data_IF_364050487860
#
_entry.id   IF_364050487860
#
_cell.length_a   1.000
_cell.length_b   1.000
_cell.length_c   1.000
_cell.angle_alpha   90.00
_cell.angle_beta   90.00
_cell.angle_gamma   90.00
#
_symmetry.space_group_name_H-M   'P 1'
#
loop_
_entity.id
_entity.type
_entity.pdbx_description
1 polymer ?
#
# COMPACT_ATOMS: atom_id res chain seq x y z
N UNK A 1 -18.47 -55.63 38.31
CA UNK A 1 -19.74 -55.16 38.32
C UNK A 1 -19.26 -54.61 36.82
N UNK A 2 -19.36 -55.50 35.85
CA UNK A 2 -19.22 -54.69 34.29
C UNK A 2 -20.62 -54.26 33.99
N UNK A 3 -20.52 -53.08 33.52
CA UNK A 3 -21.27 -52.45 32.64
C UNK A 3 -21.02 -52.59 31.46
N UNK A 4 -21.36 -52.84 29.91
CA UNK A 4 -20.95 -53.04 29.30
C UNK A 4 -22.15 -52.11 28.63
N UNK A 5 -21.78 -50.86 28.11
CA UNK A 5 -22.19 -49.95 27.32
C UNK A 5 -22.48 -50.11 25.56
N UNK A 6 -22.71 -50.43 24.86
CA UNK A 6 -22.68 -50.74 23.57
C UNK A 6 -23.83 -49.40 22.60
N UNK A 7 -23.28 -48.48 22.59
CA UNK A 7 -23.63 -47.69 21.91
C UNK A 7 -23.21 -47.69 20.14
N UNK A 8 -23.72 -47.79 19.26
CA UNK A 8 -23.46 -48.02 18.03
C UNK A 8 -23.20 -46.42 17.72
N UNK A 9 -22.23 -45.88 17.76
CA UNK A 9 -21.76 -44.65 17.14
C UNK A 9 -22.24 -44.59 15.33
N UNK A 10 -22.97 -44.64 15.18
CA UNK A 10 -23.25 -44.73 13.30
C UNK A 10 -22.13 -43.51 13.11
N UNK A 11 -20.62 -44.12 12.56
CA UNK A 11 -20.09 -43.03 11.65
C UNK A 11 -20.91 -42.66 10.38
N UNK A 12 -21.37 -41.93 10.72
CA UNK A 12 -21.72 -40.70 9.45
C UNK A 12 -20.43 -40.70 8.64
N UNK A 13 -20.40 -41.23 7.38
CA UNK A 13 -19.56 -40.81 6.36
C UNK A 13 -20.16 -39.46 6.22
N UNK A 14 -19.65 -38.61 6.55
CA UNK A 14 -19.20 -36.73 5.93
C UNK A 14 -18.13 -37.43 5.04
N UNK A 15 -19.36 -37.50 3.65
CA UNK A 15 -18.09 -36.96 2.05
C UNK A 15 -18.54 -35.83 2.34
N UNK A 16 -17.60 -34.93 2.80
CA UNK A 16 -17.53 -33.54 2.57
C UNK A 16 -17.35 -33.54 1.19
N UNK A 17 -18.36 -32.94 0.61
CA UNK A 17 -18.20 -32.30 -0.56
C UNK A 17 -17.62 -30.93 -1.13
N UNK A 18 -16.58 -31.62 -1.06
CA UNK A 18 -15.42 -30.64 -1.55
C UNK A 18 -16.22 -29.38 -2.87
N UNK A 19 -16.91 -28.31 -1.95
CA UNK A 19 -17.22 -27.31 -2.46
C UNK A 19 -15.22 -26.75 -3.15
N UNK A 20 -15.57 -26.91 -4.79
CA UNK A 20 -14.71 -26.73 -5.54
C UNK A 20 -14.83 -25.36 -6.10
N UNK A 21 -14.34 -23.90 -5.64
CA UNK A 21 -14.30 -22.96 -6.43
C UNK A 21 -13.47 -22.14 -7.01
N UNK A 22 -13.19 -22.87 -8.54
CA UNK A 22 -12.50 -22.14 -9.05
C UNK A 22 -12.59 -21.06 -9.98
N UNK A 23 -11.66 -20.59 -9.91
CA UNK A 23 -11.46 -19.00 -10.47
C UNK A 23 -10.49 -18.85 -11.13
N UNK A 24 -10.03 -18.19 -12.56
CA UNK A 24 -8.97 -17.77 -13.26
C UNK A 24 -8.62 -16.75 -12.88
N UNK A 25 -7.11 -16.74 -12.58
CA UNK A 25 -6.16 -15.62 -12.41
C UNK A 25 -5.30 -15.46 -13.36
N UNK A 26 -5.66 -14.23 -13.99
CA UNK A 26 -4.59 -13.51 -14.63
C UNK A 26 -3.28 -12.74 -14.22
N UNK A 27 -2.39 -12.92 -14.45
CA UNK A 27 -1.11 -12.72 -14.05
C UNK A 27 -0.42 -12.05 -14.72
N UNK A 28 -0.11 -10.57 -14.84
CA UNK A 28 1.03 -10.07 -15.41
C UNK A 28 2.41 -10.20 -15.77
N UNK A 29 3.36 -11.01 -16.53
CA UNK A 29 4.54 -11.61 -16.68
C UNK A 29 5.47 -10.88 -17.10
N UNK A 30 6.72 -10.45 -16.57
CA UNK A 30 7.84 -10.29 -17.59
C UNK A 30 8.86 -10.75 -16.73
N UNK A 31 10.24 -10.80 -17.39
CA UNK A 31 11.43 -11.27 -16.89
C UNK A 31 12.58 -10.44 -16.76
N UNK A 32 11.93 -9.26 -16.84
CA UNK A 32 12.90 -7.78 -16.87
C UNK A 32 14.20 -7.98 -17.72
N UNK A 33 13.80 -8.20 -19.16
CA UNK A 33 14.58 -8.89 -20.22
C UNK A 33 13.76 -7.63 -21.24
N UNK A 34 14.59 -6.40 -21.73
CA UNK A 34 14.20 -5.33 -22.50
C UNK A 34 13.66 -6.35 -24.41
N UNK A 35 14.40 -7.64 -24.39
CA UNK A 35 13.93 -7.98 -25.95
C UNK A 35 12.42 -8.67 -25.47
N UNK A 36 12.24 -9.17 -24.56
CA UNK A 36 10.99 -10.05 -23.85
C UNK A 36 9.85 -9.02 -23.91
N UNK A 37 8.49 -8.94 -24.88
CA UNK A 37 7.89 -8.49 -24.61
C UNK A 37 7.00 -9.12 -23.11
N UNK A 38 6.16 -8.40 -22.50
CA UNK A 38 5.60 -8.62 -21.11
C UNK A 38 3.85 -9.46 -21.60
N UNK A 39 3.45 -10.69 -21.08
CA UNK A 39 2.46 -11.28 -20.95
C UNK A 39 1.73 -11.39 -20.22
N UNK A 40 0.82 -12.33 -20.63
CA UNK A 40 -0.41 -12.57 -19.06
C UNK A 40 -0.54 -13.80 -18.95
N UNK A 41 -0.20 -14.48 -17.91
CA UNK A 41 -0.15 -15.85 -17.52
C UNK A 41 -1.71 -16.41 -16.74
N UNK A 42 -2.27 -17.06 -17.64
CA UNK A 42 -3.38 -17.39 -17.36
C UNK A 42 -3.65 -18.77 -16.07
N UNK A 43 -4.08 -18.84 -15.14
CA UNK A 43 -3.91 -19.81 -13.81
C UNK A 43 -5.52 -20.25 -13.38
N UNK A 44 -5.54 -21.85 -13.58
CA UNK A 44 -6.59 -21.67 -12.79
C UNK A 44 -6.88 -22.57 -11.47
N UNK A 45 -7.49 -21.78 -10.74
CA UNK A 45 -7.20 -22.00 -9.00
C UNK A 45 -8.33 -22.09 -8.43
N UNK A 46 -8.65 -23.27 -7.70
CA UNK A 46 -9.24 -23.67 -6.61
C UNK A 46 -8.40 -22.95 -5.65
N UNK A 47 -9.70 -21.69 -5.48
CA UNK A 47 -9.73 -20.71 -4.08
C UNK A 47 -10.04 -21.12 -2.80
N UNK A 48 -11.07 -22.19 -2.59
CA UNK A 48 -11.12 -22.88 -1.71
C UNK A 48 -10.12 -23.53 -0.95
N UNK A 49 -9.39 -23.88 -1.39
CA UNK A 49 -7.79 -24.29 -1.09
C UNK A 49 -6.69 -23.38 -0.92
N UNK A 50 -6.66 -22.69 -1.33
CA UNK A 50 -5.79 -21.11 -1.50
C UNK A 50 -5.37 -20.17 0.25
N UNK A 51 -6.96 -20.12 0.36
CA UNK A 51 -7.04 -19.11 1.47
C UNK A 51 -8.07 -18.17 1.04
N UNK A 52 -7.88 -16.79 1.98
CA UNK A 52 -8.91 -15.66 1.86
C UNK A 52 -8.61 -14.59 1.19
N UNK A 53 -7.51 -14.39 0.97
CA UNK A 53 -6.41 -13.26 0.23
C UNK A 53 -6.01 -12.93 -1.07
N UNK A 54 -5.99 -12.49 -1.76
CA UNK A 54 -5.13 -12.53 -3.08
C UNK A 54 -4.10 -12.98 -2.84
N UNK A 55 -3.18 -12.45 -1.50
CA UNK A 55 -1.42 -12.90 -1.60
C UNK A 55 -1.70 -14.63 -1.51
N UNK A 56 -2.99 -15.25 -1.09
CA UNK A 56 -2.70 -16.26 -0.72
C UNK A 56 -2.73 -17.50 -2.12
N UNK A 57 -3.54 -17.00 -2.84
CA UNK A 57 -3.59 -17.64 -4.28
C UNK A 57 -2.25 -17.09 -4.69
N UNK A 58 -1.44 -15.84 -4.60
CA UNK A 58 0.15 -15.28 -5.39
C UNK A 58 0.63 -16.77 -5.03
N UNK A 59 0.65 -17.33 -3.49
CA UNK A 59 1.64 -17.84 -2.59
C UNK A 59 1.13 -19.60 -3.01
N UNK A 60 0.22 -19.81 -3.51
CA UNK A 60 -0.17 -21.22 -4.02
C UNK A 60 0.53 -21.59 -5.55
N UNK A 61 -0.14 -20.56 -6.25
CA UNK A 61 0.73 -20.30 -7.40
C UNK A 61 2.05 -20.58 -7.69
N UNK A 62 2.44 -19.75 -6.80
CA UNK A 62 4.13 -19.86 -6.73
C UNK A 62 4.65 -20.71 -6.35
N UNK A 63 3.80 -21.82 -5.31
CA UNK A 63 4.39 -23.04 -4.52
C UNK A 63 4.35 -24.42 -5.76
N UNK A 64 2.87 -24.38 -6.25
CA UNK A 64 2.56 -25.34 -6.62
C UNK A 64 2.32 -25.14 -8.67
N UNK A 65 2.35 -24.56 -8.93
CA UNK A 65 2.18 -24.23 -10.60
C UNK A 65 3.60 -23.54 -10.82
N UNK A 66 4.26 -22.32 -10.63
CA UNK A 66 4.87 -21.69 -10.90
C UNK A 66 6.27 -21.08 -10.11
N UNK A 67 6.91 -21.78 -9.75
CA UNK A 67 8.12 -21.31 -8.40
C UNK A 67 8.79 -19.64 -9.05
N UNK A 68 8.54 -19.92 -10.80
CA UNK A 68 9.09 -18.56 -11.26
C UNK A 68 8.38 -17.37 -11.23
N UNK A 69 7.48 -17.22 -10.83
CA UNK A 69 6.21 -15.68 -10.48
C UNK A 69 6.96 -15.22 -9.63
N UNK A 70 7.21 -13.67 -9.45
CA UNK A 70 8.35 -12.80 -8.77
C UNK A 70 7.02 -11.95 -8.16
N UNK A 71 7.02 -11.33 -6.93
CA UNK A 71 6.14 -10.74 -5.91
C UNK A 71 6.52 -9.90 -4.75
N UNK A 72 6.53 -9.35 -4.04
CA UNK A 72 6.81 -8.84 -3.24
C UNK A 72 6.04 -8.99 -1.97
N UNK A 73 6.40 -9.92 -0.94
CA UNK A 73 5.46 -10.27 0.65
C UNK A 73 6.63 -10.03 1.86
N UNK A 74 5.76 -9.68 2.84
CA UNK A 74 6.22 -9.67 4.48
C UNK A 74 5.21 -10.19 5.27
N UNK A 75 4.77 -8.87 6.03
CA UNK A 75 3.75 -9.04 6.93
C UNK A 75 2.49 -9.80 6.73
N UNK A 76 1.70 -9.94 5.56
CA UNK A 76 1.00 -10.69 5.20
C UNK A 76 -0.65 -9.91 5.84
N UNK A 77 -0.50 -8.83 6.34
CA UNK A 77 -1.67 -8.48 7.58
C UNK A 77 -1.95 -6.59 7.43
N UNK A 78 -1.26 -6.69 5.91
CA UNK A 78 -1.61 -5.08 5.71
C UNK A 78 -0.49 -3.65 6.48
N UNK A 79 0.64 -4.07 7.03
CA UNK A 79 1.52 -3.46 8.25
C UNK A 79 2.81 -2.91 7.12
N UNK A 80 3.16 -3.61 5.80
CA UNK A 80 4.47 -3.38 5.77
C UNK A 80 4.36 -2.69 4.30
N UNK A 81 2.92 -2.52 3.57
CA UNK A 81 2.82 -1.90 2.39
C UNK A 81 3.96 -2.88 1.32
N UNK A 82 4.67 -3.96 1.43
CA UNK A 82 5.27 -4.68 0.24
C UNK A 82 4.67 -5.29 -1.13
N UNK A 83 3.52 -5.81 -0.51
CA UNK A 83 2.45 -6.68 -1.59
C UNK A 83 1.77 -5.77 -2.15
N UNK A 84 1.72 -3.96 -2.23
CA UNK A 84 0.71 -3.53 -3.38
C UNK A 84 1.23 -3.78 -4.63
N UNK A 85 -0.36 -3.82 -5.36
CA UNK A 85 -0.55 -4.38 -6.93
C UNK A 85 -1.88 -3.57 -7.08
N UNK A 86 -2.09 -4.11 -8.78
CA UNK A 86 -3.23 -3.48 -9.05
C UNK A 86 -4.26 -4.63 -9.19
N UNK A 87 -5.05 -5.06 -8.76
CA UNK A 87 -5.84 -5.98 -8.41
C UNK A 87 -7.51 -5.61 -9.22
N UNK A 88 -7.37 -6.32 -9.77
CA UNK A 88 -8.85 -5.98 -11.17
C UNK A 88 -9.30 -4.23 -11.09
N UNK A 89 -8.12 -3.25 -11.75
CA UNK A 89 -7.96 -2.19 -11.66
C UNK A 89 -8.26 -1.27 -10.83
N UNK A 90 -8.52 -1.93 -9.12
CA UNK A 90 -7.55 -1.22 -8.16
C UNK A 90 -6.96 -1.51 -7.52
N UNK A 91 -5.64 -0.45 -6.99
CA UNK A 91 -4.22 -0.14 -6.45
C UNK A 91 -4.60 -0.33 -4.94
N UNK A 92 -3.77 -1.78 -4.45
CA UNK A 92 -4.28 -2.06 -2.92
C UNK A 92 -2.89 -3.16 -2.31
N UNK A 93 -3.35 -3.66 -1.63
CA UNK A 93 -2.33 -4.72 -0.69
C UNK A 93 -3.14 -5.87 -0.86
N UNK A 94 -2.29 -7.17 -1.97
CA UNK A 94 -2.83 -8.35 -2.25
C UNK A 94 -2.82 -9.26 -0.58
N UNK A 95 -2.79 -8.70 0.60
CA UNK A 95 -2.90 -9.26 1.64
C UNK A 95 -3.77 -9.13 2.63
N UNK A 96 -4.84 -7.69 2.08
CA UNK A 96 -5.68 -7.27 2.44
C UNK A 96 -7.10 -7.66 1.87
N UNK A 97 -6.88 -7.82 0.18
CA UNK A 97 -7.86 -7.97 -0.70
C UNK A 97 -8.05 -9.57 -0.54
N UNK A 98 -9.88 -9.14 -0.39
CA UNK A 98 -10.37 -10.79 -0.32
C UNK A 98 -10.35 -11.19 -2.11
N UNK A 99 -10.91 -12.21 -1.12
CA UNK A 99 -11.05 -13.00 -2.91
C UNK A 99 -12.48 -13.09 -3.50
N UNK A 100 -13.33 -13.10 -2.46
CA UNK A 100 -14.68 -12.69 -2.66
C UNK A 100 -15.07 -11.06 -3.01
N UNK A 101 -14.20 -10.64 -2.73
CA UNK A 101 -14.39 -9.35 -3.43
C UNK A 101 -14.10 -9.14 -4.74
N UNK A 102 -13.78 -10.17 -5.64
CA UNK A 102 -12.84 -10.12 -6.84
C UNK A 102 -13.91 -10.50 -8.17
N UNK A 103 -13.65 -10.36 -8.92
CA UNK A 103 -14.49 -10.73 -10.05
C UNK A 103 -14.30 -12.21 -10.07
N UNK A 104 -15.03 -13.06 -10.87
CA UNK A 104 -14.69 -14.54 -11.23
C UNK A 104 -13.08 -14.53 -11.92
N UNK A 105 -12.75 -13.77 -12.73
CA UNK A 105 -11.95 -13.78 -13.38
C UNK A 105 -11.16 -12.79 -13.07
N UNK A 106 -10.12 -13.06 -12.16
CA UNK A 106 -9.16 -11.78 -11.38
C UNK A 106 -7.92 -11.63 -11.93
N UNK A 107 -8.02 -10.31 -12.52
CA UNK A 107 -6.96 -9.42 -13.17
C UNK A 107 -5.65 -9.22 -12.03
N UNK A 108 -4.49 -9.46 -12.24
CA UNK A 108 -3.25 -9.10 -10.94
C UNK A 108 -2.11 -8.26 -12.17
N UNK A 109 -1.95 -6.93 -11.94
CA UNK A 109 -0.90 -6.50 -12.43
C UNK A 109 0.04 -5.63 -11.39
N UNK A 110 1.15 -5.34 -11.68
CA UNK A 110 2.14 -4.48 -10.99
C UNK A 110 1.56 -3.06 -10.68
N UNK A 111 1.76 -2.20 -10.26
CA UNK A 111 1.15 -1.18 -9.38
C UNK A 111 1.77 -0.22 -10.58
N UNK A 112 0.62 0.44 -11.41
CA UNK A 112 0.89 0.88 -12.39
C UNK A 112 2.06 2.52 -12.69
N UNK A 113 2.70 2.41 -13.61
CA UNK A 113 3.01 4.09 -14.06
C UNK A 113 4.27 3.99 -13.12
N UNK A 114 4.90 2.67 -12.62
CA UNK A 114 6.22 2.43 -12.17
C UNK A 114 7.24 1.49 -12.74
N UNK A 115 8.45 1.61 -13.33
CA UNK A 115 9.33 0.79 -14.03
C UNK A 115 9.17 -0.66 -13.16
N UNK A 116 8.55 -1.65 -14.40
CA UNK A 116 9.05 -3.16 -13.85
C UNK A 116 10.25 -3.70 -13.55
N UNK A 117 10.34 -4.12 -12.74
CA UNK A 117 11.34 -4.88 -12.74
C UNK A 117 11.64 -6.60 -13.29
N UNK A 118 10.64 -7.25 -12.09
CA UNK A 118 10.57 -8.30 -12.89
C UNK A 118 8.61 -8.56 -12.53
N UNK A 119 7.64 -9.37 -13.61
CA UNK A 119 6.67 -9.82 -13.30
C UNK A 119 5.97 -8.80 -11.72
N UNK A 120 5.35 -8.65 -10.93
CA UNK A 120 4.76 -7.62 -10.67
C UNK A 120 5.65 -7.34 -9.35
N UNK A 121 6.89 -6.99 -9.56
CA UNK A 121 7.94 -6.03 -8.98
C UNK A 121 8.18 -4.64 -9.95
N UNK A 122 7.96 -3.95 -8.91
CA UNK A 122 8.25 -2.40 -9.47
C UNK A 122 9.72 -1.68 -8.90
N UNK A 123 10.18 -1.09 -9.35
CA UNK A 123 11.46 0.19 -8.80
C UNK A 123 10.35 0.66 -7.76
N UNK A 124 10.98 1.13 -6.66
CA UNK A 124 11.09 1.97 -5.89
C UNK A 124 11.86 3.37 -5.50
N UNK A 125 13.12 2.69 -6.18
CA UNK A 125 14.08 3.86 -5.98
C UNK A 125 13.90 5.45 -5.80
N UNK A 126 12.45 5.70 -6.93
CA UNK A 126 12.56 7.12 -6.84
C UNK A 126 11.65 7.20 -5.97
N UNK A 127 10.80 6.80 -6.12
CA UNK A 127 9.59 7.40 -4.95
C UNK A 127 10.32 7.24 -3.63
N UNK A 128 11.58 6.61 -3.06
CA UNK A 128 11.77 6.22 -1.73
C UNK A 128 13.05 7.45 -1.62
N UNK A 129 13.37 8.00 -2.81
CA UNK A 129 14.49 9.05 -2.80
C UNK A 129 13.08 10.00 -2.48
N UNK A 130 12.05 10.44 -3.43
CA UNK A 130 11.15 11.63 -3.06
C UNK A 130 11.03 11.67 -1.32
N UNK A 131 10.86 10.47 -0.56
CA UNK A 131 10.06 10.30 0.35
C UNK A 131 11.37 10.58 1.64
N UNK A 132 13.00 10.28 0.91
CA UNK A 132 13.98 10.85 1.70
C UNK A 132 14.43 12.53 1.82
N UNK A 133 13.44 13.00 0.59
CA UNK A 133 13.72 14.68 0.46
C UNK A 133 13.21 15.48 1.51
N UNK A 134 11.77 14.91 2.23
CA UNK A 134 10.89 15.57 3.06
C UNK A 134 11.80 15.28 4.65
N UNK A 135 13.30 14.90 4.36
CA UNK A 135 13.69 14.59 5.73
C UNK A 135 12.78 13.43 6.90
N UNK A 136 12.11 12.49 6.73
CA UNK A 136 10.97 12.08 7.40
C UNK A 136 11.43 11.18 8.57
N UNK A 137 12.39 12.28 9.52
CA UNK A 137 12.84 12.41 10.58
C UNK A 137 12.39 13.01 11.82
N UNK A 138 12.44 13.43 12.80
CA UNK A 138 12.42 14.54 13.94
C UNK A 138 13.89 15.66 14.13
N UNK A 139 13.23 16.60 13.76
CA UNK A 139 14.38 17.84 13.32
C UNK A 139 14.19 18.53 14.89
N UNK A 140 15.09 18.15 15.46
CA UNK A 140 15.19 19.63 16.44
C UNK A 140 16.62 20.45 16.87
N UNK A 141 16.25 21.51 17.36
CA UNK A 141 17.33 22.25 17.28
C UNK A 141 18.07 22.91 18.74
N UNK A 142 17.04 22.36 20.03
CA UNK A 142 17.06 22.51 20.93
C UNK A 142 17.98 21.29 21.43
N UNK A 143 19.11 21.49 22.52
CA UNK A 143 19.90 20.24 22.97
C UNK A 143 19.04 19.30 23.55
N UNK A 144 19.33 17.69 23.35
CA UNK A 144 18.79 16.86 23.90
C UNK A 144 18.49 16.80 25.02
N UNK A 145 17.70 16.74 25.64
CA UNK A 145 17.06 16.71 27.22
C UNK A 145 17.42 15.30 27.37
N UNK A 146 17.78 14.95 28.91
CA UNK A 146 18.05 13.87 29.51
C UNK A 146 17.19 12.83 29.12
N UNK A 147 15.84 13.52 28.83
CA UNK A 147 14.26 12.76 28.69
C UNK A 147 14.24 12.57 27.22
N UNK A 148 12.75 12.01 27.01
CA UNK A 148 12.11 12.11 26.19
C UNK A 148 11.22 12.98 26.04
N UNK A 149 11.29 13.53 24.71
CA UNK A 149 10.28 14.28 23.86
C UNK A 149 8.93 14.20 24.02
N UNK A 150 8.66 14.55 25.10
CA UNK A 150 6.99 14.70 25.38
C UNK A 150 6.28 15.20 24.77
N UNK A 151 5.14 14.85 24.34
CA UNK A 151 3.88 15.32 23.53
C UNK A 151 2.80 15.20 24.22
N UNK A 152 1.77 16.03 24.14
CA UNK A 152 0.54 15.96 24.89
C UNK A 152 -0.50 15.00 23.62
N UNK A 153 -1.29 14.43 24.96
CA UNK A 153 -2.15 13.47 23.85
C UNK A 153 -3.39 14.38 22.72
N UNK A 154 -3.58 15.69 23.18
CA UNK A 154 -4.18 16.48 21.83
C UNK A 154 -3.46 17.09 20.56
N UNK A 155 -1.87 17.22 20.84
CA UNK A 155 -1.04 16.92 20.25
C UNK A 155 -0.66 16.03 19.23
N UNK A 156 -0.60 14.85 19.68
CA UNK A 156 -0.71 13.07 19.38
C UNK A 156 -1.78 12.73 18.34
N UNK A 157 -2.72 13.01 18.78
CA UNK A 157 -4.17 12.91 18.13
C UNK A 157 -3.62 13.73 16.31
N UNK A 158 -3.21 14.64 16.44
CA UNK A 158 -3.11 15.46 15.28
C UNK A 158 -2.33 14.80 13.87
N UNK A 159 -1.82 13.75 15.04
CA UNK A 159 -0.94 12.78 13.92
C UNK A 159 -1.42 11.86 13.59
N UNK A 160 -3.29 11.19 13.70
CA UNK A 160 -3.59 10.08 13.37
C UNK A 160 -4.21 10.41 12.03
N UNK A 161 -4.05 9.11 10.99
CA UNK A 161 -4.57 9.47 9.89
C UNK A 161 -3.82 9.71 8.98
N UNK A 162 -1.91 9.95 9.56
CA UNK A 162 -0.77 10.11 9.03
C UNK A 162 0.01 9.13 9.31
N UNK A 163 0.50 9.37 10.40
CA UNK A 163 1.16 8.50 11.31
C UNK A 163 0.99 6.64 10.56
N UNK A 164 0.26 6.60 10.22
CA UNK A 164 -0.58 4.51 9.99
C UNK A 164 -0.10 4.84 8.49
N UNK A 165 0.31 5.55 7.50
CA UNK A 165 0.93 5.42 6.08
C UNK A 165 1.78 4.38 6.43
N UNK A 166 1.75 3.56 5.18
CA UNK A 166 3.02 1.93 5.40
C UNK A 166 3.75 2.26 4.10
N UNK A 167 3.77 3.26 3.49
CA UNK A 167 4.48 3.85 2.08
C UNK A 167 4.22 2.65 1.01
N UNK A 168 2.95 1.75 0.80
CA UNK A 168 2.85 1.35 -0.37
C UNK A 168 2.21 1.73 -1.47
N UNK A 169 2.62 3.19 -1.92
CA UNK A 169 2.58 3.20 -3.13
C UNK A 169 1.52 3.63 -4.06
N UNK A 170 0.12 3.25 -3.23
CA UNK A 170 -1.18 2.92 -4.07
C UNK A 170 -1.83 3.81 -4.77
N UNK A 171 -1.49 4.58 -3.32
CA UNK A 171 -2.25 6.18 -3.71
C UNK A 171 -1.26 7.03 -4.68
N UNK A 172 -0.38 7.01 -4.55
CA UNK A 172 0.87 7.92 -5.47
C UNK A 172 0.44 6.98 -7.06
N UNK A 173 0.87 5.77 -7.41
CA UNK A 173 0.37 5.46 -8.69
C UNK A 173 -0.63 5.08 -9.46
N UNK A 174 -1.59 5.91 -8.26
CA UNK A 174 -3.16 6.23 -8.69
C UNK A 174 -3.31 7.76 -9.17
N UNK A 175 -2.24 8.34 -8.67
CA UNK A 175 -3.24 9.94 -9.01
C UNK A 175 -2.15 10.11 -10.67
N UNK A 176 -3.07 10.60 -11.25
CA UNK A 176 -2.73 10.87 -12.59
C UNK A 176 -1.89 12.44 -12.47
N UNK A 177 -1.71 13.07 -11.63
CA UNK A 177 -0.98 14.21 -11.77
C UNK A 177 0.62 13.52 -11.42
N UNK A 178 1.03 12.29 -10.71
CA UNK A 178 2.07 11.91 -10.73
C UNK A 178 2.51 10.78 -11.54
N UNK A 179 1.75 10.39 -12.56
CA UNK A 179 2.11 9.86 -13.37
C UNK A 179 2.74 10.60 -14.85
N UNK A 180 2.45 11.89 -14.93
CA UNK A 180 2.58 12.97 -15.83
C UNK A 180 3.90 13.73 -15.60
N UNK A 181 4.26 14.33 -13.94
CA UNK A 181 5.50 14.79 -13.27
C UNK A 181 5.64 14.12 -12.30
N UNK A 182 6.18 12.68 -12.45
CA UNK A 182 6.76 12.16 -11.23
C UNK A 182 8.38 12.31 -10.65
N UNK A 183 8.71 13.31 -11.49
CA UNK A 183 10.17 13.66 -11.97
C UNK A 183 10.17 14.80 -10.45
N UNK A 184 8.92 15.58 -10.22
CA UNK A 184 9.11 16.78 -9.62
C UNK A 184 7.92 16.65 -9.01
N UNK A 185 6.77 16.80 -9.20
CA UNK A 185 5.51 15.64 -8.28
C UNK A 185 6.17 15.30 -6.95
N UNK A 186 5.68 15.65 -5.68
CA UNK A 186 6.16 14.16 -4.82
C UNK A 186 5.44 13.33 -4.33
N UNK A 187 3.98 13.80 -5.20
CA UNK A 187 2.83 12.55 -5.18
C UNK A 187 2.20 12.29 -3.63
N UNK A 188 0.81 11.57 -3.67
CA UNK A 188 0.05 11.66 -1.92
C UNK A 188 0.81 11.41 -1.11
N UNK A 189 1.49 9.95 -1.61
CA UNK A 189 2.32 9.31 -0.37
C UNK A 189 3.48 10.06 0.29
N UNK A 190 4.30 10.94 -0.13
CA UNK A 190 5.25 11.40 0.38
C UNK A 190 4.61 12.63 1.19
N UNK A 191 3.42 13.38 0.27
CA UNK A 191 3.06 14.89 0.89
C UNK A 191 1.97 14.10 2.06
N UNK A 192 1.56 13.14 2.59
CA UNK A 192 0.95 12.82 3.48
C UNK A 192 1.88 12.75 4.34
N UNK A 193 3.12 11.78 4.50
CA UNK A 193 4.04 11.79 4.73
C UNK A 193 4.84 13.29 5.42
N UNK A 194 4.64 14.22 4.75
CA UNK A 194 5.28 15.57 4.68
C UNK A 194 4.18 16.01 5.50
N UNK A 195 2.91 16.01 5.87
CA UNK A 195 2.19 16.65 6.30
C UNK A 195 2.57 15.63 7.94
N UNK A 196 2.38 14.62 8.08
CA UNK A 196 2.72 14.33 9.71
C UNK A 196 3.96 14.76 10.17
N UNK A 197 5.00 15.24 9.78
CA UNK A 197 6.11 16.13 10.32
C UNK A 197 5.93 17.14 10.69
N UNK A 198 5.25 18.27 9.65
CA UNK A 198 5.11 19.50 9.59
C UNK A 198 4.09 19.58 11.28
N UNK A 199 3.02 18.90 11.19
CA UNK A 199 1.57 18.64 12.53
C UNK A 199 2.57 17.37 13.93
N UNK A 200 3.53 17.52 13.87
CA UNK A 200 4.33 16.81 14.89
C UNK A 200 4.77 17.88 15.67
N UNK A 201 4.06 17.96 16.93
CA UNK A 201 4.83 19.20 17.95
C UNK A 201 5.99 19.20 18.92
N UNK A 202 6.99 18.25 18.22
CA UNK A 202 7.81 17.78 18.69
C UNK A 202 9.09 18.06 17.56
N UNK A 203 8.58 18.57 16.00
CA UNK A 203 9.62 19.43 15.08
C UNK A 203 9.64 20.36 15.25
N UNK A 204 10.79 20.81 15.24
CA UNK A 204 11.44 22.36 15.17
C UNK A 204 11.36 23.34 13.76
N UNK A 205 11.86 21.85 12.82
CA UNK A 205 11.80 22.70 11.12
C UNK A 205 10.16 22.78 10.64
N UNK A 206 9.22 22.96 11.02
CA UNK A 206 7.80 23.50 10.27
C UNK A 206 8.31 24.19 9.59
N UNK A 207 8.59 25.85 9.84
CA UNK A 207 8.87 26.70 9.26
C UNK A 207 9.61 26.34 7.34
N UNK A 208 10.93 25.95 8.12
CA UNK A 208 11.85 25.31 6.78
C UNK A 208 11.03 24.09 5.74
N UNK A 209 10.45 23.40 6.12
CA UNK A 209 9.22 22.01 5.88
C UNK A 209 8.48 22.41 5.06
N UNK A 210 7.53 23.71 5.27
CA UNK A 210 6.81 24.71 4.69
C UNK A 210 7.29 25.40 3.43
N UNK A 211 8.42 25.83 3.81
CA UNK A 211 9.14 26.35 2.39
C UNK A 211 9.73 25.50 1.76
N UNK A 212 10.17 24.42 2.11
CA UNK A 212 10.49 23.32 1.01
C UNK A 212 9.68 23.12 0.00
N UNK A 213 8.45 22.81 0.27
CA UNK A 213 6.94 22.53 -0.27
C UNK A 213 6.96 22.90 -1.05
N UNK A 214 6.81 24.93 -0.87
CA UNK A 214 6.00 25.50 -1.02
C UNK A 214 6.87 25.88 -2.56
N UNK A 215 6.04 25.06 -3.18
CA UNK A 215 6.66 24.74 -5.34
C UNK A 215 5.80 24.44 -5.76
N UNK A 216 6.01 24.86 -6.88
CA UNK A 216 4.66 24.84 -8.00
C UNK A 216 4.95 23.52 -8.81
N UNK A 217 5.63 22.53 -8.44
CA UNK A 217 5.82 21.34 -9.29
C UNK A 217 5.66 20.97 -7.78
N UNK A 218 6.12 20.59 -7.14
CA UNK A 218 6.50 19.65 -6.32
C UNK A 218 4.93 19.21 -5.35
N UNK A 219 4.27 20.59 -5.06
CA UNK A 219 2.73 20.43 -3.66
C UNK A 219 1.54 20.76 -5.14
N UNK A 220 2.04 22.01 -5.82
CA UNK A 220 0.60 22.27 -6.44
C UNK A 220 0.27 21.65 -7.88
N UNK A 221 0.94 20.50 -8.03
CA UNK A 221 0.47 19.44 -8.76
C UNK A 221 -0.57 19.11 -9.08
N UNK A 222 -1.10 18.93 -6.79
CA UNK A 222 -2.54 18.28 -6.82
C UNK A 222 -3.30 19.61 -7.15
N UNK A 223 -4.34 18.86 -8.05
CA UNK A 223 -5.56 18.92 -8.95
C UNK A 223 -6.88 18.80 -8.01
N UNK A 224 -6.89 17.66 -6.79
CA UNK A 224 -7.85 17.57 -5.74
C UNK A 224 -8.71 16.43 -6.31
N UNK A 225 -8.19 15.47 -7.42
CA UNK A 225 -8.71 14.23 -8.04
C UNK A 225 -9.38 13.57 -7.18
N UNK A 226 -8.81 13.07 -6.03
CA UNK A 226 -9.32 11.85 -5.15
C UNK A 226 -8.90 11.09 -4.90
N UNK A 227 -8.18 10.32 -6.66
CA UNK A 227 -7.75 8.73 -6.60
C UNK A 227 -7.24 8.18 -5.32
N UNK A 228 -6.20 8.93 -4.98
CA UNK A 228 -4.98 8.55 -4.19
C UNK A 228 -5.68 8.37 -2.31
N UNK A 229 -7.02 8.89 -2.08
CA UNK A 229 -8.07 9.12 -1.29
C UNK A 229 -8.97 7.49 -1.35
N UNK A 230 -9.34 7.56 -2.29
CA UNK A 230 -10.29 6.11 -2.77
C UNK A 230 -9.43 4.65 -2.81
N UNK A 231 -8.20 4.93 -3.33
CA UNK A 231 -7.31 3.54 -3.67
C UNK A 231 -6.18 3.77 -2.44
N UNK A 232 -6.38 4.02 -1.13
CA UNK A 232 -6.02 3.76 -0.01
C UNK A 232 -6.03 2.53 0.28
N UNK A 233 -5.51 1.58 1.04
CA UNK A 233 -5.71 0.17 1.85
C UNK A 233 -5.73 0.47 3.07
N UNK A 234 -5.36 1.60 3.51
CA UNK A 234 -5.36 1.75 4.75
C UNK A 234 -6.53 3.06 5.24
N UNK A 235 -7.44 3.45 4.26
CA UNK A 235 -8.41 4.31 4.56
C UNK A 235 -8.10 5.82 4.96
N UNK A 236 -6.26 5.71 4.51
CA UNK A 236 -6.15 7.25 5.37
C UNK A 236 -6.80 8.71 4.12
N UNK A 237 -6.55 9.71 4.06
CA UNK A 237 -6.93 10.96 3.23
C UNK A 237 -5.30 11.55 2.52
N UNK A 238 -4.80 11.25 1.69
CA UNK A 238 -3.69 12.51 0.75
C UNK A 238 -4.04 13.27 0.92
N UNK A 239 -5.51 13.42 0.26
CA UNK A 239 -5.66 14.62 -0.68
C UNK A 239 -5.59 16.07 0.75
N UNK A 240 -6.73 15.36 1.91
CA UNK A 240 -6.55 16.54 2.94
C UNK A 240 -5.55 16.75 3.63
N UNK A 241 -4.84 15.46 3.79
CA UNK A 241 -3.45 16.12 3.95
C UNK A 241 -2.73 16.84 3.58
N UNK A 242 -2.50 16.83 1.80
CA UNK A 242 -2.38 18.42 0.95
C UNK A 242 -2.73 19.42 1.04
N UNK A 243 -4.31 19.50 1.18
CA UNK A 243 -4.78 20.49 1.37
C UNK A 243 -4.70 21.37 2.74
N UNK A 244 -3.94 20.57 3.83
CA UNK A 244 -3.69 21.17 5.26
C UNK A 244 -2.34 21.83 4.65
N UNK A 245 -1.17 21.13 4.33
CA UNK A 245 0.03 21.91 3.79
C UNK A 245 -0.64 23.18 2.93
N UNK A 246 -0.70 23.45 2.24
CA UNK A 246 -1.36 24.33 1.34
C UNK A 246 -1.88 24.97 2.20
N UNK A 247 -2.74 25.44 2.85
CA UNK A 247 -3.48 26.23 4.09
C UNK A 247 -2.74 26.56 4.85
N UNK A 248 -1.89 25.75 5.30
CA UNK A 248 -0.33 26.49 6.07
C UNK A 248 0.49 27.36 5.74
N UNK A 249 0.88 27.04 4.67
CA UNK A 249 1.69 28.29 3.55
C UNK A 249 1.07 29.30 3.16
N UNK A 250 -0.43 29.45 2.94
CA UNK A 250 -0.73 30.42 2.67
C UNK A 250 -1.01 31.06 4.10
N UNK A 251 -0.77 30.97 5.42
CA UNK A 251 -1.31 31.50 6.38
C UNK A 251 0.36 32.61 7.05
N UNK A 252 1.44 31.98 5.80
CA UNK A 252 2.65 32.51 6.05
C UNK A 252 2.91 33.56 5.74
N UNK A 253 2.25 33.39 3.96
CA UNK A 253 2.34 34.66 3.31
C UNK A 253 1.61 35.91 3.76
N UNK A 254 1.08 35.67 4.63
CA UNK A 254 0.09 36.92 5.09
C UNK A 254 0.43 37.06 6.16
N UNK A 255 1.44 37.04 6.63
CA UNK A 255 2.69 37.80 8.21
C UNK A 255 3.40 38.13 8.12
#
# INVERSE_FOLDING_TARGET
>A
MCIRDSSNVDLIDEQSQQNHDIRIVNVYRWSGEEDTPPQIDRFEIDVAKAGTMVLDILNKIKAEVDPSLTFRKSCREGVCGSCAMNIDGVNTLACQKHIEECSDEINIYPLPHMRVLKDLVVDLKKAFEQFKSIKPWLNKKSPNNERENIQSVEDRDKLDGKWECVMCFSCSTSCPSYWWNEDEYLGPAVLLQANRWIKDSRDEEKKERLNELDDSLKLYRCHSIMNCTNSCPKGLNPAKAIAEIKYEISKMDNK
#
